data_IF_608834057282
#
_entry.id   IF_608834057282
#
_cell.length_a   1.000
_cell.length_b   1.000
_cell.length_c   1.000
_cell.angle_alpha   90.00
_cell.angle_beta   90.00
_cell.angle_gamma   90.00
#
_symmetry.space_group_name_H-M   'P 1'
#
loop_
_entity.id
_entity.type
_entity.pdbx_description
1 polymer ?
#
# COMPACT_ATOMS: atom_id res chain seq x y z
N UNK A 1 46.97 17.55 -8.33
CA UNK A 1 45.63 17.62 -8.22
C UNK A 1 44.65 17.72 -9.04
N UNK A 2 44.98 17.53 -10.65
CA UNK A 2 43.96 17.43 -12.19
C UNK A 2 43.16 16.29 -11.69
N UNK A 3 43.69 14.99 -11.07
CA UNK A 3 43.00 13.52 -10.83
C UNK A 3 42.04 13.60 -9.74
N UNK A 4 42.43 14.34 -8.97
CA UNK A 4 41.30 14.60 -7.37
C UNK A 4 39.99 15.22 -8.23
N UNK A 5 40.30 16.45 -8.64
CA UNK A 5 39.25 17.36 -9.04
C UNK A 5 38.33 16.13 -10.35
N UNK A 6 38.86 15.54 -11.02
CA UNK A 6 38.37 14.74 -11.83
C UNK A 6 37.39 14.20 -11.69
N UNK A 7 37.89 12.57 -10.62
CA UNK A 7 37.52 11.63 -9.60
C UNK A 7 36.06 12.27 -8.32
N UNK A 8 36.72 13.40 -8.12
CA UNK A 8 35.46 14.28 -7.24
C UNK A 8 34.28 14.41 -8.13
N UNK A 9 34.24 15.62 -9.08
CA UNK A 9 33.24 15.89 -9.69
C UNK A 9 32.17 14.52 -10.53
N UNK A 10 33.14 13.26 -11.15
CA UNK A 10 32.68 12.26 -11.95
C UNK A 10 31.64 11.38 -10.30
N UNK A 11 32.64 11.18 -9.31
CA UNK A 11 31.74 10.83 -7.71
C UNK A 11 30.54 11.48 -7.52
N UNK A 12 30.76 13.32 -7.70
CA UNK A 12 29.42 13.84 -7.72
C UNK A 12 28.09 13.81 -8.19
N UNK A 13 28.83 13.27 -9.52
CA UNK A 13 27.56 13.30 -10.46
C UNK A 13 26.79 12.03 -10.41
N UNK A 14 27.21 10.82 -9.96
CA UNK A 14 26.83 9.86 -9.49
C UNK A 14 26.20 9.88 -8.46
N UNK A 15 26.34 10.44 -7.54
CA UNK A 15 26.01 10.52 -6.20
C UNK A 15 24.80 11.56 -6.54
N UNK A 16 24.42 12.46 -7.55
CA UNK A 16 23.30 13.28 -8.20
C UNK A 16 22.02 12.67 -9.02
N UNK A 17 22.71 11.49 -9.36
CA UNK A 17 21.29 10.49 -9.95
C UNK A 17 20.90 9.10 -9.23
N UNK A 18 21.35 9.67 -8.31
CA UNK A 18 20.70 8.94 -6.95
C UNK A 18 19.17 10.00 -6.47
N UNK A 19 19.40 11.24 -6.58
CA UNK A 19 18.02 11.80 -6.13
C UNK A 19 17.21 11.55 -6.57
N UNK A 20 16.93 10.74 -8.25
CA UNK A 20 15.81 10.93 -8.93
C UNK A 20 14.86 9.31 -8.49
N UNK A 21 15.73 8.90 -7.73
CA UNK A 21 14.90 7.34 -7.67
C UNK A 21 13.56 7.59 -6.48
N UNK A 22 13.64 8.32 -6.18
CA UNK A 22 12.61 8.88 -4.60
C UNK A 22 11.09 9.41 -5.94
N UNK A 23 11.04 10.23 -7.03
CA UNK A 23 10.24 10.54 -7.35
C UNK A 23 9.06 9.71 -8.39
N UNK A 24 9.76 8.63 -8.50
CA UNK A 24 9.29 7.38 -9.45
C UNK A 24 8.24 6.50 -8.02
N UNK A 25 8.66 6.69 -7.17
CA UNK A 25 8.16 6.30 -5.88
C UNK A 25 6.72 6.67 -5.54
N UNK A 26 6.56 7.97 -6.21
CA UNK A 26 5.13 8.75 -6.12
C UNK A 26 4.29 8.06 -6.92
N UNK A 27 4.59 7.78 -8.17
CA UNK A 27 3.58 7.47 -9.16
C UNK A 27 3.04 5.82 -9.26
N UNK A 28 3.98 4.93 -7.77
CA UNK A 28 3.39 3.87 -7.70
C UNK A 28 2.17 3.44 -6.73
N UNK A 29 2.20 4.28 -5.66
CA UNK A 29 1.03 4.73 -4.71
C UNK A 29 -0.03 5.00 -5.92
N UNK A 30 -1.79 4.37 -4.80
CA UNK A 30 -2.63 4.54 -5.55
C UNK A 30 -3.23 5.87 -5.05
N UNK A 31 -3.30 6.23 -6.59
CA UNK A 31 -3.56 8.34 -6.86
C UNK A 31 -4.51 8.32 -5.88
N UNK A 32 -6.30 7.54 -5.87
CA UNK A 32 -6.78 7.88 -5.42
C UNK A 32 -7.85 6.79 -4.30
N UNK A 33 -8.30 6.85 -3.65
CA UNK A 33 -9.62 6.27 -2.85
C UNK A 33 -10.92 6.36 -3.05
N UNK A 34 -11.70 5.35 -3.17
CA UNK A 34 -13.21 5.51 -2.81
C UNK A 34 -13.03 5.41 -1.62
N UNK A 35 -14.09 6.83 -0.77
CA UNK A 35 -14.56 6.63 0.38
C UNK A 35 -15.74 7.22 0.68
N UNK A 36 -16.46 6.35 1.55
CA UNK A 36 -18.11 6.68 1.96
C UNK A 36 -17.86 7.47 3.33
N UNK A 37 -18.01 9.01 2.88
CA UNK A 37 -18.15 9.89 4.69
C UNK A 37 -19.40 10.70 4.08
N UNK A 38 -20.18 11.10 5.19
CA UNK A 38 -21.50 11.60 5.61
C UNK A 38 -22.70 10.48 4.56
N UNK A 39 -22.14 9.18 4.88
CA UNK A 39 -22.89 8.58 3.49
C UNK A 39 -22.94 8.46 1.99
N UNK A 40 -22.16 9.81 1.78
CA UNK A 40 -22.49 9.77 -0.02
C UNK A 40 -20.88 8.94 -0.37
N UNK A 41 -20.28 8.31 -1.44
CA UNK A 41 -18.84 8.02 -1.98
C UNK A 41 -18.43 9.26 -2.54
N UNK A 42 -17.46 9.60 -2.14
CA UNK A 42 -16.22 10.56 -2.67
C UNK A 42 -14.93 9.59 -2.88
N UNK A 43 -14.55 10.06 -4.14
CA UNK A 43 -13.04 9.94 -4.63
C UNK A 43 -11.58 11.24 -3.68
N UNK A 44 -11.10 10.18 -2.90
CA UNK A 44 -9.97 11.34 -2.65
C UNK A 44 -8.90 10.96 -2.89
N UNK A 45 -7.89 11.78 -2.33
CA UNK A 45 -6.13 11.28 -2.61
C UNK A 45 -5.81 10.46 -1.76
N UNK A 46 -5.10 9.23 -2.02
CA UNK A 46 -4.97 8.49 -0.73
C UNK A 46 -4.03 9.11 0.29
N UNK A 47 -3.53 10.18 0.05
CA UNK A 47 -2.83 11.32 0.92
C UNK A 47 -4.40 11.21 2.14
N UNK A 48 -4.90 11.97 2.14
CA UNK A 48 -5.84 12.25 2.57
C UNK A 48 -6.69 11.61 3.39
N UNK A 49 -6.50 10.57 3.04
CA UNK A 49 -7.21 9.07 3.90
C UNK A 49 -6.90 9.25 5.43
N UNK A 50 -7.27 9.08 6.35
CA UNK A 50 -7.38 8.69 7.92
C UNK A 50 -8.22 7.41 8.29
N UNK A 51 -7.24 6.99 9.59
CA UNK A 51 -7.73 6.17 10.34
C UNK A 51 -9.37 6.36 11.13
N UNK A 52 -10.19 5.14 10.40
CA UNK A 52 -11.62 5.04 10.54
C UNK A 52 -12.16 5.80 9.41
N UNK A 53 -11.92 6.11 8.08
CA UNK A 53 -12.54 6.33 7.02
C UNK A 53 -13.36 4.82 6.53
N UNK A 54 -14.56 4.95 6.15
CA UNK A 54 -14.86 3.43 5.54
C UNK A 54 -14.57 4.05 3.81
N UNK A 55 -13.56 2.74 3.30
CA UNK A 55 -13.35 2.95 1.83
C UNK A 55 -14.07 1.73 0.75
N UNK A 56 -14.23 1.59 -0.30
CA UNK A 56 -15.01 0.92 -1.03
C UNK A 56 -13.64 0.50 -2.36
N UNK A 57 -13.24 -0.73 -2.16
CA UNK A 57 -12.06 -1.56 -3.01
C UNK A 57 -12.54 -2.04 -4.04
N UNK A 58 -12.40 -2.07 -5.38
CA UNK A 58 -12.80 -3.07 -6.78
C UNK A 58 -11.58 -3.85 -7.12
N UNK A 59 -11.81 -4.97 -7.83
CA UNK A 59 -10.64 -5.36 -8.26
C UNK A 59 -9.81 -4.84 -9.76
N UNK A 60 -9.15 -4.67 -9.26
CA UNK A 60 -7.78 -4.24 -10.46
C UNK A 60 -7.38 -2.76 -9.66
N UNK A 61 -7.85 -2.27 -8.31
CA UNK A 61 -7.53 -1.49 -8.20
C UNK A 61 -6.35 -1.77 -7.12
N UNK A 62 -5.30 -0.86 -6.30
CA UNK A 62 -4.31 -1.25 -5.33
C UNK A 62 -4.92 -0.67 -3.96
N UNK A 63 -4.44 -1.80 -3.05
CA UNK A 63 -5.11 -0.96 -2.00
C UNK A 63 -4.25 0.00 -1.07
N UNK A 64 -4.87 1.02 -0.57
CA UNK A 64 -4.39 2.91 -0.12
C UNK A 64 -3.67 2.51 0.69
N UNK A 65 -4.59 1.86 2.20
CA UNK A 65 -4.10 2.12 3.47
C UNK A 65 -4.70 0.58 3.99
N UNK A 66 -4.15 0.04 4.96
CA UNK A 66 -4.25 -1.24 5.65
C UNK A 66 -6.04 -1.06 5.93
N UNK A 67 -6.82 -1.96 5.97
CA UNK A 67 -8.41 -1.86 5.85
C UNK A 67 -8.56 -2.97 6.44
N UNK A 68 -9.69 -3.28 7.77
CA UNK A 68 -10.09 -3.98 7.96
C UNK A 68 -11.39 -4.31 7.34
N UNK A 69 -11.79 -5.53 6.93
CA UNK A 69 -13.06 -5.71 5.77
C UNK A 69 -14.40 -6.11 6.75
N UNK A 70 -15.34 -4.94 5.84
CA UNK A 70 -16.52 -5.14 6.76
C UNK A 70 -17.56 -6.17 5.81
N UNK A 71 -17.42 -6.14 4.60
CA UNK A 71 -18.11 -6.42 3.33
C UNK A 71 -17.12 -6.88 2.24
N UNK A 72 -17.41 -8.18 1.98
CA UNK A 72 -16.42 -8.73 0.61
C UNK A 72 -17.76 -9.75 -0.23
N UNK A 73 -17.11 -9.24 -1.55
CA UNK A 73 -18.36 -10.14 -2.40
C UNK A 73 -16.88 -10.24 -3.51
N UNK A 74 -17.03 -11.56 -3.30
CA UNK A 74 -15.65 -12.57 -4.16
C UNK A 74 -14.45 -11.71 -3.94
N UNK A 75 -14.21 -10.79 -3.05
CA UNK A 75 -13.06 -9.90 -3.30
C UNK A 75 -11.70 -11.07 -3.23
N UNK A 76 -10.60 -10.98 -4.11
CA UNK A 76 -9.12 -11.31 -3.18
C UNK A 76 -8.15 -10.60 -3.84
N UNK A 77 -7.40 -10.68 -3.36
CA UNK A 77 -5.99 -9.52 -3.32
C UNK A 77 -4.81 -10.32 -3.25
N UNK A 78 -4.14 -10.03 -4.06
CA UNK A 78 -2.61 -10.36 -3.94
C UNK A 78 -1.26 -9.96 -2.73
N UNK A 79 -1.00 -11.11 -2.17
CA UNK A 79 -0.12 -10.71 -0.82
C UNK A 79 1.44 -11.02 -1.42
N UNK A 80 1.74 -10.95 -2.96
CA UNK A 80 3.25 -11.25 -2.67
C UNK A 80 3.75 -10.48 -2.92
N UNK A 81 3.53 -9.47 -2.41
CA UNK A 81 4.56 -8.10 -1.84
C UNK A 81 4.23 -8.46 -0.20
N UNK A 82 3.88 -8.62 0.25
CA UNK A 82 4.52 -9.12 1.63
C UNK A 82 4.90 -10.45 2.13
N UNK A 83 4.34 -11.42 1.50
CA UNK A 83 4.04 -12.91 2.04
C UNK A 83 5.16 -13.10 0.58
N UNK A 84 5.30 -13.29 -0.09
CA UNK A 84 6.11 -13.69 -1.22
C UNK A 84 4.93 -15.19 -2.16
N UNK A 85 4.20 -15.00 -1.87
CA UNK A 85 2.54 -16.00 -2.26
C UNK A 85 1.83 -14.85 -3.72
N UNK A 86 2.20 -15.68 -4.33
CA UNK A 86 1.63 -14.76 -5.57
C UNK A 86 -0.12 -15.96 -6.03
N UNK A 87 -0.10 -16.72 -5.31
CA UNK A 87 -1.75 -17.25 -5.27
C UNK A 87 -2.81 -15.61 -4.52
N UNK A 88 -3.89 -15.65 -5.52
CA UNK A 88 -4.79 -14.58 -5.37
C UNK A 88 -5.41 -15.25 -3.69
N UNK A 89 -5.69 -14.50 -2.03
CA UNK A 89 -6.05 -15.05 -1.45
C UNK A 89 -7.47 -14.76 -1.10
N UNK A 90 -8.66 -15.52 -0.90
CA UNK A 90 -10.07 -14.89 -0.71
C UNK A 90 -9.93 -14.06 0.90
N UNK A 91 -10.75 -12.63 0.95
CA UNK A 91 -11.46 -12.16 1.65
C UNK A 91 -12.81 -12.60 2.27
N UNK A 92 -12.73 -11.81 3.58
CA UNK A 92 -13.95 -12.36 4.15
C UNK A 92 -14.00 -11.26 5.07
N UNK A 93 -15.26 -10.93 5.51
CA UNK A 93 -15.42 -10.08 7.17
C UNK A 93 -15.20 -10.60 8.13
N UNK A 94 -15.23 -12.36 8.40
CA UNK A 94 -14.78 -13.06 9.03
C UNK A 94 -13.39 -13.34 9.41
N UNK A 95 -13.38 -12.71 10.73
CA UNK A 95 -11.46 -13.27 11.66
C UNK A 95 -11.62 -14.44 11.69
N UNK A 96 -10.20 -15.29 10.71
CA UNK A 96 -10.29 -16.85 10.18
C UNK A 96 -8.90 -17.22 11.43
N UNK A 97 -7.94 -16.17 11.80
CA UNK A 97 -6.98 -16.81 12.07
C UNK A 97 -6.44 -15.30 13.70
N UNK A 98 -5.61 -16.24 14.61
CA UNK A 98 -5.63 -15.02 15.39
C UNK A 98 -4.32 -13.77 14.92
N UNK A 99 -3.78 -14.73 13.73
CA UNK A 99 -2.40 -13.99 13.21
C UNK A 99 -3.23 -13.24 12.39
N UNK A 100 -2.71 -11.65 12.27
CA UNK A 100 -2.86 -10.27 11.13
C UNK A 100 -3.06 -10.77 9.71
N UNK A 101 -1.56 -11.32 9.77
CA UNK A 101 -1.23 -11.24 8.30
C UNK A 101 -1.80 -13.22 7.70
N UNK A 102 -2.32 -13.61 8.30
CA UNK A 102 -3.19 -14.88 8.00
C UNK A 102 -4.54 -14.91 7.82
N UNK A 103 -4.97 -14.28 8.53
CA UNK A 103 -6.12 -13.86 8.69
C UNK A 103 -6.59 -12.71 7.43
N UNK A 104 -8.23 -13.51 6.93
CA UNK A 104 -9.12 -13.06 5.80
C UNK A 104 -9.63 -11.68 5.77
N UNK A 105 -9.87 -11.55 7.16
CA UNK A 105 -10.89 -9.89 7.31
C UNK A 105 -9.69 -8.90 7.63
N UNK A 106 -8.20 -8.49 7.32
CA UNK A 106 -7.87 -7.72 6.72
C UNK A 106 -6.77 -7.59 5.22
N UNK A 107 -7.20 -6.32 4.62
CA UNK A 107 -6.25 -6.31 3.80
C UNK A 107 -5.25 -5.29 3.80
N UNK A 108 -4.39 -5.16 2.53
CA UNK A 108 -2.90 -4.62 3.36
C UNK A 108 -2.59 -3.33 2.34
N UNK A 109 -1.84 -2.28 2.81
CA UNK A 109 -1.36 -1.44 1.68
C UNK A 109 -0.24 -2.08 0.96
N UNK A 110 -0.06 -1.69 -0.10
CA UNK A 110 0.66 -2.17 -1.48
C UNK A 110 0.02 -3.85 -2.04
N UNK A 111 -0.64 -4.38 -1.44
CA UNK A 111 -1.51 -5.39 -2.20
C UNK A 111 -2.40 -4.92 -3.43
N UNK A 112 -2.35 -5.85 -4.08
CA UNK A 112 -3.33 -5.41 -5.68
C UNK A 112 -5.05 -6.31 -5.53
N UNK A 113 -5.69 -5.05 -5.58
CA UNK A 113 -7.24 -6.18 -5.54
C UNK A 113 -7.62 -6.85 -6.78
N UNK A 114 -7.51 -8.42 -6.80
CA UNK A 114 -7.36 -9.10 -8.44
C UNK A 114 -8.38 -9.12 -8.46
N UNK A 115 -9.73 -9.25 -7.82
CA UNK A 115 -11.37 -9.43 -8.43
C UNK A 115 -11.96 -9.18 -7.04
N UNK A 116 -13.96 -8.94 -7.36
CA UNK A 116 -14.51 -8.51 -6.58
C UNK A 116 -14.37 -7.32 -6.19
N UNK A 117 -15.23 -6.96 -5.03
CA UNK A 117 -15.15 -5.38 -4.56
C UNK A 117 -15.64 -5.90 -3.05
N UNK A 118 -14.93 -5.01 -1.69
CA UNK A 118 -14.50 -5.24 -0.65
C UNK A 118 -14.80 -3.74 -0.15
N UNK A 119 -15.73 -3.51 0.86
CA UNK A 119 -15.87 -2.14 1.94
C UNK A 119 -15.09 -2.50 3.40
N UNK A 120 -14.36 -1.60 3.58
CA UNK A 120 -13.07 -1.88 4.91
C UNK A 120 -13.50 -0.72 5.58
N UNK A 121 -13.05 -0.32 7.22
CA UNK A 121 -12.63 0.45 8.18
C UNK A 121 -11.00 0.79 7.80
N UNK A 122 -10.64 1.99 7.10
CA UNK A 122 -8.89 2.50 7.60
C UNK A 122 -8.46 2.05 8.92
N UNK A 123 -7.49 0.89 9.07
CA UNK A 123 -7.00 0.96 10.48
C UNK A 123 -5.48 1.22 10.69
N UNK A 124 -4.96 1.31 9.59
CA UNK A 124 -3.38 2.39 9.74
C UNK A 124 -3.08 3.12 7.98
N UNK A 125 -2.34 4.03 8.26
CA UNK A 125 -2.46 4.99 7.09
C UNK A 125 -0.69 5.42 7.05
N UNK A 126 -0.55 5.51 6.00
CA UNK A 126 1.27 6.34 5.49
C UNK A 126 2.29 5.17 6.19
N UNK A 127 3.31 5.92 7.18
CA UNK A 127 4.23 5.00 7.90
C UNK A 127 4.15 4.17 9.13
N UNK A 128 2.41 4.21 9.47
CA UNK A 128 2.30 3.21 10.02
C UNK A 128 1.24 1.70 9.49
N UNK A 129 1.85 1.89 8.29
CA UNK A 129 1.14 0.90 7.42
C UNK A 129 2.05 -0.49 7.61
N UNK A 130 1.44 -1.48 7.92
CA UNK A 130 2.35 -2.73 7.98
C UNK A 130 3.67 -2.71 6.82
N UNK A 131 3.06 -2.83 5.73
CA UNK A 131 4.52 -2.46 4.73
C UNK A 131 4.95 -1.61 4.35
N UNK A 132 5.08 -0.19 4.93
CA UNK A 132 5.80 0.77 5.50
C UNK A 132 6.67 0.21 6.57
N UNK A 133 6.19 -0.20 7.70
CA UNK A 133 7.25 -0.78 8.91
C UNK A 133 8.14 -1.43 8.55
N UNK A 134 7.59 -2.77 7.56
CA UNK A 134 8.56 -3.56 7.51
C UNK A 134 9.67 -2.94 6.25
N UNK A 135 9.35 -2.40 5.22
CA UNK A 135 10.34 -1.25 4.57
C UNK A 135 11.26 -0.80 5.01
N UNK A 136 10.55 -0.04 6.81
CA UNK A 136 11.65 1.12 7.06
C UNK A 136 12.03 0.01 7.67
N UNK A 137 12.18 -1.20 8.83
CA UNK A 137 13.01 -2.01 9.38
C UNK A 137 14.36 -2.56 8.49
N UNK A 138 14.18 -2.70 7.45
CA UNK A 138 14.73 -3.45 6.34
C UNK A 138 15.80 -2.39 5.64
N UNK A 139 15.54 -1.59 6.06
CA UNK A 139 16.52 -0.22 5.56
C UNK A 139 17.43 0.57 6.50
N UNK A 140 17.44 -0.12 7.82
CA UNK A 140 18.06 0.17 8.96
C UNK A 140 19.38 -1.12 9.05
#
# INVERSE_FOLDING_TARGET
MSVVIITGCFQYFQKRKSGIIMDSFKDMLPTTALVIRDGEKQQVRAEDLVVGDIIEVRGGDRIPADIRITSACGFKDDNSSLTGESEPQLRSPICTNELPFETKNIAFFSTHAVEGTAKGIVIYTGDSTVSSVVYLITLL
#
